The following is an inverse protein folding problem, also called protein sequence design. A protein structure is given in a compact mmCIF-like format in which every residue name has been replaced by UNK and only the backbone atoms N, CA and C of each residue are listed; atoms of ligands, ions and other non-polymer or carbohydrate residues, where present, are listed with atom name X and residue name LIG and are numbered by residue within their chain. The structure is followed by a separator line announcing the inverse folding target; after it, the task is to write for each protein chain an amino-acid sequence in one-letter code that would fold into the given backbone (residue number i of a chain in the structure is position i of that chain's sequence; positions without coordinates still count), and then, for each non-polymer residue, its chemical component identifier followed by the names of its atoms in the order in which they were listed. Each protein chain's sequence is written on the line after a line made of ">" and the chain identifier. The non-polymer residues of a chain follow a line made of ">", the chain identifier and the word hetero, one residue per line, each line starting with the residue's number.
data_IF_539945633529
#
_entry.id   IF_539945633529
#
_cell.length_a   1.000
_cell.length_b   1.000
_cell.length_c   1.000
_cell.angle_alpha   90.00
_cell.angle_beta   90.00
_cell.angle_gamma   90.00
#
_symmetry.space_group_name_H-M   'P 1'
#
loop_
_entity.id
_entity.type
_entity.pdbx_description
1 polymer ?
#
# COMPACT_ATOMS: atom_id res chain seq x y z
N UNK A 1 2.20 10.52 -8.09
CA UNK A 1 1.35 10.79 -9.08
C UNK A 1 2.13 11.18 -10.41
N UNK A 2 2.93 12.41 -10.10
CA UNK A 2 3.59 12.67 -12.09
C UNK A 2 4.40 11.73 -12.67
N UNK A 3 4.76 10.81 -12.01
CA UNK A 3 5.54 9.49 -12.45
C UNK A 3 4.69 8.51 -13.08
N UNK A 4 3.54 7.95 -12.13
CA UNK A 4 2.42 6.84 -13.19
C UNK A 4 1.90 7.32 -14.10
N UNK A 5 1.65 8.93 -14.77
CA UNK A 5 1.37 8.84 -15.90
C UNK A 5 2.26 9.13 -16.96
N UNK A 6 3.33 9.34 -16.54
CA UNK A 6 5.03 9.13 -17.79
C UNK A 6 5.48 7.56 -17.98
N UNK A 7 5.02 6.73 -17.24
CA UNK A 7 5.22 5.40 -17.67
C UNK A 7 6.92 5.11 -16.79
N UNK A 8 6.58 4.65 -15.58
CA UNK A 8 8.19 4.31 -14.84
C UNK A 8 9.38 4.11 -15.70
N UNK A 9 9.21 3.26 -16.54
CA UNK A 9 10.52 2.80 -17.03
C UNK A 9 10.47 2.48 -18.08
N UNK A 10 10.10 4.39 -19.32
CA UNK A 10 9.64 4.75 -20.58
C UNK A 10 11.30 4.38 -21.34
N UNK A 11 12.10 4.66 -20.96
CA UNK A 11 13.69 4.30 -21.47
C UNK A 11 14.00 2.77 -21.93
N UNK A 12 13.00 1.61 -21.35
CA UNK A 12 13.84 0.52 -21.70
C UNK A 12 13.73 -0.21 -22.90
N UNK A 13 14.68 -0.30 -23.56
CA UNK A 13 15.05 -1.37 -24.75
C UNK A 13 14.82 -2.87 -25.06
N UNK A 14 14.66 -3.29 -23.48
CA UNK A 14 14.50 -4.71 -23.33
C UNK A 14 13.72 -5.49 -22.20
N UNK A 15 13.61 -6.65 -21.92
CA UNK A 15 12.98 -6.94 -20.66
C UNK A 15 13.72 -7.12 -19.50
N UNK A 16 14.71 -7.00 -19.97
CA UNK A 16 16.18 -7.21 -18.96
C UNK A 16 16.29 -5.73 -18.31
N UNK A 17 16.28 -4.53 -19.00
CA UNK A 17 16.45 -3.09 -18.97
C UNK A 17 15.08 -2.84 -17.91
N UNK A 18 14.06 -3.56 -18.54
CA UNK A 18 12.37 -3.41 -17.80
C UNK A 18 12.74 -3.41 -16.48
N UNK A 19 13.08 -4.88 -16.13
CA UNK A 19 12.81 -5.92 -14.84
C UNK A 19 14.01 -4.65 -14.13
N UNK A 20 15.19 -4.58 -14.62
CA UNK A 20 15.92 -3.57 -13.57
C UNK A 20 15.19 -1.99 -13.50
N UNK A 21 14.81 -1.31 -13.91
CA UNK A 21 14.40 -0.29 -13.98
C UNK A 21 13.32 -0.71 -13.22
N UNK A 22 12.15 -1.22 -13.23
CA UNK A 22 10.75 -2.03 -12.27
C UNK A 22 11.34 -1.76 -10.92
N UNK A 23 12.41 -2.84 -10.74
CA UNK A 23 13.28 -3.20 -9.16
C UNK A 23 13.56 -1.65 -8.47
N UNK A 24 13.83 -0.85 -9.30
CA UNK A 24 14.34 0.57 -8.72
C UNK A 24 13.16 1.34 -8.22
N UNK A 25 12.21 1.32 -8.88
CA UNK A 25 10.97 2.14 -8.65
C UNK A 25 10.24 1.07 -7.61
N UNK A 26 10.24 -0.08 -7.16
CA UNK A 26 9.84 -1.53 -6.30
C UNK A 26 10.59 -0.93 -5.19
N UNK A 27 11.52 -0.62 -5.20
CA UNK A 27 11.87 -0.36 -4.02
C UNK A 27 11.64 0.77 -3.44
N UNK A 28 11.53 2.09 -4.22
CA UNK A 28 11.36 3.43 -3.26
C UNK A 28 9.78 3.50 -3.52
N UNK A 29 8.88 2.78 -4.17
CA UNK A 29 7.80 2.89 -3.82
C UNK A 29 7.14 1.96 -2.27
N UNK A 30 8.04 0.40 -2.33
CA UNK A 30 8.35 -0.01 -1.19
C UNK A 30 8.37 0.81 0.31
N UNK A 31 9.95 1.32 0.16
CA UNK A 31 10.20 2.55 1.14
C UNK A 31 9.28 3.38 1.87
N UNK A 32 8.24 3.99 0.58
CA UNK A 32 7.27 4.49 0.80
C UNK A 32 5.87 4.41 1.29
N UNK A 33 5.46 3.18 1.29
CA UNK A 33 4.75 2.46 1.46
C UNK A 33 4.84 1.85 3.12
N UNK A 34 6.09 1.52 3.23
CA UNK A 34 6.12 0.82 4.51
C UNK A 34 6.54 2.25 5.34
N UNK A 35 6.95 3.75 5.26
CA UNK A 35 6.59 4.66 5.93
C UNK A 35 5.25 4.82 6.18
N UNK A 36 4.87 5.15 5.01
CA UNK A 36 3.29 5.37 5.58
C UNK A 36 2.78 4.48 6.75
N UNK A 37 2.68 3.12 6.11
CA UNK A 37 1.69 2.11 6.81
C UNK A 37 2.59 2.25 8.66
N UNK A 38 3.58 2.49 8.48
CA UNK A 38 4.35 2.70 9.88
C UNK A 38 3.46 3.71 10.72
N UNK A 39 3.47 5.13 10.00
CA UNK A 39 3.05 6.14 10.66
C UNK A 39 1.75 6.61 10.78
N UNK A 40 0.89 5.85 9.92
CA UNK A 40 -0.30 5.72 10.46
C UNK A 40 -0.72 4.61 11.61
N UNK A 41 -0.16 3.50 11.75
CA UNK A 41 -0.18 2.47 12.50
C UNK A 41 -0.18 3.15 13.80
N UNK A 42 0.99 3.82 14.02
CA UNK A 42 1.18 4.75 15.23
C UNK A 42 0.36 5.66 15.29
N UNK A 43 0.03 6.61 14.76
CA UNK A 43 -0.91 7.31 14.97
C UNK A 43 -2.07 7.03 15.64
N UNK A 44 -2.37 5.73 14.98
CA UNK A 44 -3.56 5.57 15.46
C UNK A 44 -3.73 4.03 16.55
N UNK A 45 -2.52 4.12 17.03
CA UNK A 45 -1.96 3.66 18.30
C UNK A 45 -2.02 4.79 18.99
N UNK A 46 -2.14 6.12 19.25
CA UNK A 46 -1.58 6.84 20.01
C UNK A 46 -2.72 7.27 20.97
N UNK A 47 -2.59 7.16 21.99
CA UNK A 47 -3.75 7.36 23.19
C UNK A 47 -3.70 8.84 23.59
N UNK A 48 -4.78 9.27 23.63
CA UNK A 48 -4.97 10.40 24.36
C UNK A 48 -5.23 10.51 25.68
N UNK A 49 -4.27 10.75 26.65
CA UNK A 49 -4.73 10.86 27.86
C UNK A 49 -5.54 11.37 28.47
N UNK A 50 -5.73 12.54 28.03
CA UNK A 50 -6.95 13.52 28.00
C UNK A 50 -8.11 13.24 27.34
N UNK A 51 -8.39 11.63 26.77
CA UNK A 51 -9.58 11.75 25.54
C UNK A 51 -10.84 11.76 26.55
N UNK A 52 -11.91 12.10 26.81
CA UNK A 52 -13.05 11.91 26.94
C UNK A 52 -13.38 10.60 26.72
N UNK A 53 -14.05 10.09 27.84
CA UNK A 53 -14.96 8.76 27.72
C UNK A 53 -15.61 8.31 26.76
N UNK A 54 -15.71 6.71 25.95
CA UNK A 54 -15.60 7.12 24.68
C UNK A 54 -17.25 6.94 24.44
N UNK A 55 -17.46 7.90 23.27
CA UNK A 55 -18.99 8.31 23.11
C UNK A 55 -19.14 7.09 22.27
N UNK A 56 -20.71 7.02 22.89
CA UNK A 56 -21.26 5.37 21.86
C UNK A 56 -22.61 6.27 21.69
N UNK A 57 -22.51 6.30 20.15
CA UNK A 57 -23.30 6.98 18.69
C UNK A 57 -24.20 6.02 18.62
N UNK A 58 -24.64 6.12 17.22
CA UNK A 58 -26.13 5.52 16.76
C UNK A 58 -25.50 3.88 16.00
N UNK A 59 -24.49 3.87 15.78
CA UNK A 59 -23.25 2.76 15.31
C UNK A 59 -22.63 2.02 16.29
N UNK A 60 -22.78 2.56 17.61
CA UNK A 60 -22.42 1.35 18.98
C UNK A 60 -21.01 2.66 18.81
N UNK A 61 -20.00 2.17 19.76
CA UNK A 61 -19.04 2.57 20.61
C UNK A 61 -17.59 2.72 19.94
N UNK A 62 -16.94 4.21 19.84
CA UNK A 62 -16.00 4.33 18.98
C UNK A 62 -14.98 3.19 19.10
N UNK A 63 -13.91 2.39 18.42
CA UNK A 63 -12.85 1.61 18.61
C UNK A 63 -12.00 2.81 19.48
N UNK A 64 -11.44 1.76 21.05
CA UNK A 64 -9.99 2.71 21.42
C UNK A 64 -8.50 2.48 20.44
N UNK A 65 -8.07 3.21 20.83
CA UNK A 65 -6.29 3.62 19.85
C UNK A 65 -6.09 1.81 19.54
N UNK A 66 -5.88 1.09 20.59
CA UNK A 66 -5.45 0.05 20.53
C UNK A 66 -6.51 -1.43 19.36
N UNK A 67 -7.70 -1.29 19.75
CA UNK A 67 -8.49 -2.05 18.76
C UNK A 67 -8.21 -0.89 16.99
N UNK A 68 -8.53 0.21 16.85
CA UNK A 68 -8.03 1.07 16.14
C UNK A 68 -6.67 0.60 15.04
N UNK A 69 -5.57 0.52 15.48
CA UNK A 69 -4.25 -0.19 15.40
C UNK A 69 -4.46 -1.82 15.31
N UNK A 70 -5.16 -2.85 15.60
CA UNK A 70 -5.17 -4.13 14.90
C UNK A 70 -6.65 -4.24 13.93
N UNK A 71 -7.43 -3.06 14.13
CA UNK A 71 -8.18 -3.26 12.72
C UNK A 71 -7.04 -3.21 11.30
N UNK A 72 -6.69 -2.23 11.63
CA UNK A 72 -5.69 -1.50 10.74
C UNK A 72 -4.32 -3.01 10.40
N UNK A 73 -3.58 -3.43 11.40
CA UNK A 73 -2.96 -4.27 11.22
C UNK A 73 -3.67 -5.73 10.17
N UNK A 74 -4.26 -6.29 10.36
CA UNK A 74 -5.75 -7.10 9.98
C UNK A 74 -6.09 -6.41 8.55
N UNK A 75 -6.01 -5.09 8.20
CA UNK A 75 -6.28 -4.69 6.96
C UNK A 75 -5.34 -5.15 6.17
N UNK A 76 -3.61 -4.98 6.76
CA UNK A 76 -2.21 -5.07 5.89
C UNK A 76 -1.87 -6.36 6.31
N UNK A 77 -2.05 -7.48 6.64
CA UNK A 77 -2.23 -8.79 6.39
C UNK A 77 -3.44 -8.96 5.32
N UNK A 78 -4.43 -9.02 5.59
CA UNK A 78 -4.94 -9.37 4.34
C UNK A 78 -4.99 -8.80 2.67
N UNK A 79 -4.05 -7.61 2.82
CA UNK A 79 -3.66 -6.71 1.63
C UNK A 79 -2.49 -7.74 1.24
N UNK A 80 -1.38 -7.86 2.15
CA UNK A 80 0.00 -9.04 1.80
C UNK A 80 -0.66 -10.26 0.82
N UNK A 81 -1.81 -10.74 1.20
CA UNK A 81 -2.09 -11.86 1.08
C UNK A 81 -2.74 -11.43 -0.50
N UNK A 82 -3.94 -10.72 -0.66
CA UNK A 82 -4.25 -9.55 -2.29
C UNK A 82 -2.79 -9.67 -3.12
N UNK A 83 -2.08 -8.38 -2.63
CA UNK A 83 -0.91 -8.30 -3.25
C UNK A 83 -0.21 -9.40 -4.07
N UNK A 84 0.26 -10.51 -3.40
CA UNK A 84 0.87 -11.76 -3.33
C UNK A 84 0.18 -12.47 -4.76
N UNK A 85 -1.55 -12.75 -4.49
CA UNK A 85 -2.03 -13.20 -5.62
C UNK A 85 -1.73 -12.50 -6.80
N UNK A 86 -2.15 -11.28 -6.98
CA UNK A 86 -2.26 -10.37 -8.14
C UNK A 86 -1.19 -10.82 -8.44
N UNK A 87 0.08 -10.27 -8.22
CA UNK A 87 1.41 -10.38 -8.64
C UNK A 87 1.55 -12.32 -9.21
N UNK A 88 1.34 -12.91 -8.52
CA UNK A 88 1.13 -14.62 -8.95
C UNK A 88 -0.13 -14.29 -10.08
N UNK A 89 -0.82 -14.23 -10.21
CA UNK A 89 -2.27 -13.88 -11.55
C UNK A 89 -1.28 -13.28 -12.93
N UNK A 90 -0.22 -11.67 -12.52
CA UNK A 90 0.18 -11.34 -13.36
C UNK A 90 1.33 -11.64 -14.11
N UNK A 91 2.41 -12.99 -13.32
CA UNK A 91 3.11 -13.84 -13.70
C UNK A 91 2.73 -14.65 -14.34
N UNK A 92 1.92 -15.50 -14.08
CA UNK A 92 1.41 -16.62 -14.35
C UNK A 92 0.41 -16.59 -16.11
N UNK A 93 -0.08 -15.35 -16.14
CA UNK A 93 -0.64 -15.04 -17.71
C UNK A 93 0.65 -14.89 -18.57
N UNK A 94 1.85 -14.82 -18.24
CA UNK A 94 2.83 -14.69 -19.30
C UNK A 94 3.96 -15.69 -18.89
N UNK A 95 3.77 -16.91 -18.24
CA UNK A 95 4.21 -18.03 -17.51
C UNK A 95 5.14 -18.41 -19.22
N UNK A 96 6.35 -18.92 -18.83
CA UNK A 96 7.41 -19.58 -19.69
C UNK A 96 7.80 -18.14 -20.70
N UNK A 97 7.23 -16.98 -20.84
CA UNK A 97 8.06 -15.98 -21.43
C UNK A 97 8.50 -15.28 -20.64
N UNK A 98 9.77 -14.13 -21.42
CA UNK A 98 10.20 -13.26 -20.35
C UNK A 98 9.76 -12.11 -19.82
N UNK A 99 8.48 -12.18 -20.37
CA UNK A 99 7.59 -11.32 -20.10
C UNK A 99 6.98 -11.46 -18.47
N UNK A 100 6.77 -12.39 -18.38
CA UNK A 100 6.08 -12.87 -17.14
C UNK A 100 6.97 -12.18 -15.51
N UNK A 101 8.23 -11.95 -15.62
CA UNK A 101 8.67 -11.23 -14.42
C UNK A 101 8.48 -9.80 -14.83
N UNK A 102 8.51 -9.22 -15.82
CA UNK A 102 8.27 -7.62 -16.00
C UNK A 102 6.74 -7.55 -15.36
N UNK A 103 5.64 -8.38 -15.69
CA UNK A 103 4.40 -8.03 -15.25
C UNK A 103 3.95 -8.28 -14.11
N UNK A 104 4.58 -9.31 -13.58
CA UNK A 104 4.95 -9.36 -11.85
C UNK A 104 5.14 -8.29 -11.09
N UNK A 105 6.47 -7.64 -11.37
CA UNK A 105 7.00 -6.44 -11.30
C UNK A 105 5.91 -4.97 -11.43
N UNK A 106 5.33 -5.07 -12.69
CA UNK A 106 4.49 -3.69 -12.93
C UNK A 106 3.33 -3.77 -11.79
N UNK A 107 2.36 -5.44 -11.65
CA UNK A 107 1.58 -5.81 -10.79
C UNK A 107 1.83 -5.08 -9.54
N UNK A 108 3.32 -5.69 -9.24
CA UNK A 108 3.29 -5.25 -7.81
C UNK A 108 3.37 -3.84 -7.72
N UNK A 109 3.66 -2.62 -8.40
CA UNK A 109 3.99 -1.60 -8.08
C UNK A 109 2.83 -0.72 -8.16
N UNK A 110 1.91 -1.70 -9.47
CA UNK A 110 -0.03 -0.88 -9.29
C UNK A 110 -0.40 -1.29 -7.92
N UNK A 111 -0.24 -2.00 -7.61
CA UNK A 111 -0.95 -2.80 -6.57
C UNK A 111 -0.62 -2.30 -4.96
N UNK A 112 0.67 -1.76 -4.88
CA UNK A 112 1.20 -0.55 -3.70
C UNK A 112 0.97 0.68 -4.08
N UNK A 113 0.66 0.74 -5.22
CA UNK A 113 0.47 2.70 -5.29
C UNK A 113 -1.14 2.81 -4.89
N UNK A 114 -1.97 2.10 -5.78
CA UNK A 114 -3.06 2.19 -5.32
C UNK A 114 -3.81 1.85 -3.58
N UNK A 115 -3.21 0.82 -3.08
CA UNK A 115 -3.38 0.69 -1.45
C UNK A 115 -2.70 2.01 -0.81
N UNK A 116 -1.63 2.93 -1.28
CA UNK A 116 -1.57 3.86 -0.83
C UNK A 116 -2.17 5.57 -1.30
N UNK A 117 -3.14 5.06 -2.47
CA UNK A 117 -4.03 6.09 -2.37
C UNK A 117 -5.47 5.52 -1.96
N UNK A 118 -5.82 4.54 -1.36
CA UNK A 118 -6.75 4.12 -0.49
C UNK A 118 -6.78 4.17 0.61
N UNK A 119 -5.53 4.05 1.66
CA UNK A 119 -4.82 4.27 2.30
C UNK A 119 -5.44 5.76 2.97
N UNK A 120 -4.52 6.88 1.65
CA UNK A 120 -4.75 7.96 2.32
C UNK A 120 -6.01 8.65 1.99
N UNK A 121 -7.02 7.99 1.16
CA UNK A 121 -8.47 8.50 1.49
C UNK A 121 -8.99 7.95 2.54
N UNK A 122 -9.11 7.01 3.10
CA UNK A 122 -9.30 6.04 3.87
C UNK A 122 -8.93 6.69 5.47
N UNK A 123 -7.84 7.41 5.63
CA UNK A 123 -7.23 8.02 6.43
C UNK A 123 -6.87 9.73 6.27
N UNK A 124 -7.68 10.09 5.78
CA UNK A 124 -7.19 11.68 5.38
C UNK A 124 -7.76 12.94 6.64
N UNK A 125 -8.65 12.49 7.39
CA UNK A 125 -8.93 13.11 8.21
C UNK A 125 -7.78 12.91 9.60
N UNK A 126 -7.09 12.10 9.49
CA UNK A 126 -5.71 12.00 10.19
C UNK A 126 -4.55 11.97 9.43
N UNK A 127 -4.20 12.23 8.22
CA UNK A 127 -3.05 12.72 7.30
C UNK A 127 -3.34 13.98 7.16
N UNK A 128 -4.86 14.65 7.19
CA UNK A 128 -4.65 16.26 6.55
C UNK A 128 -4.65 17.00 7.98
N UNK A 129 -5.02 16.52 9.28
CA UNK A 129 -4.60 17.62 10.50
C UNK A 129 -3.07 17.43 10.95
N UNK A 130 -2.13 18.28 10.50
CA UNK A 130 -1.06 18.76 11.07
C UNK A 130 -0.47 20.30 10.61
#
# INVERSE_FOLDING_TARGET
>A
MAREKAGDCKDASSTLDAVTCLGKEAQITTANYEAMTRNLRALLALADADAPAPVVGPTGEALTPAQQAAEFDRLQENWDVYRKTVQSAAYDQFKGGTEAPVSNALADQMVVRSHMKELAAIYDSILGNH
#
